data_IF_157621899959
#
_entry.id   IF_157621899959
#
_cell.length_a   1.000
_cell.length_b   1.000
_cell.length_c   1.000
_cell.angle_alpha   90.00
_cell.angle_beta   90.00
_cell.angle_gamma   90.00
#
_symmetry.space_group_name_H-M   'P 1'
#
loop_
_entity.id
_entity.type
_entity.pdbx_description
1 polymer ?
#
# COMPACT_ATOMS: atom_id res chain seq x y z
N UNK A 1 0.82 -12.84 -4.45
CA UNK A 1 0.92 -13.22 -3.41
C UNK A 1 1.23 -14.90 -2.62
N UNK A 2 0.43 -15.83 -3.18
CA UNK A 2 0.23 -17.25 -3.46
C UNK A 2 1.71 -17.70 -3.93
N UNK A 3 2.46 -17.44 -4.73
CA UNK A 3 3.57 -18.14 -4.87
C UNK A 3 4.98 -17.79 -3.50
N UNK A 4 4.33 -16.34 -3.42
CA UNK A 4 5.11 -15.96 -2.13
C UNK A 4 5.36 -16.60 -1.05
N UNK A 5 3.72 -17.03 -0.44
CA UNK A 5 3.31 -18.04 0.54
C UNK A 5 4.23 -19.00 0.61
N UNK A 6 4.04 -19.71 -0.81
CA UNK A 6 4.63 -21.15 -1.31
C UNK A 6 6.22 -21.19 -0.66
N UNK A 7 7.00 -20.32 -1.20
CA UNK A 7 8.49 -20.19 -1.07
C UNK A 7 8.48 -19.52 -0.11
N UNK A 8 7.60 -18.66 0.62
CA UNK A 8 8.62 -18.72 2.34
C UNK A 8 8.98 -19.62 3.44
N UNK A 9 9.44 -19.56 4.34
CA UNK A 9 9.62 -21.06 5.58
C UNK A 9 8.46 -19.97 6.20
N UNK A 10 7.86 -20.97 7.11
CA UNK A 10 7.25 -21.04 8.12
C UNK A 10 7.63 -19.90 9.29
N UNK A 11 6.62 -19.44 9.95
CA UNK A 11 7.39 -18.60 11.04
C UNK A 11 8.08 -17.20 10.07
N UNK A 12 8.00 -16.79 9.10
CA UNK A 12 9.18 -15.99 8.13
C UNK A 12 8.05 -14.59 8.17
N UNK A 13 8.40 -13.39 7.66
CA UNK A 13 7.81 -12.40 7.23
C UNK A 13 7.69 -11.95 5.68
N UNK A 14 6.89 -11.58 5.54
CA UNK A 14 6.99 -10.96 4.15
C UNK A 14 6.33 -9.53 4.22
N UNK A 15 6.91 -8.69 4.06
CA UNK A 15 6.60 -7.42 4.32
C UNK A 15 6.62 -6.86 2.88
N UNK A 16 5.21 -6.18 2.80
CA UNK A 16 4.89 -5.16 0.92
C UNK A 16 4.77 -3.78 1.47
N UNK A 17 5.10 -2.59 0.45
CA UNK A 17 5.33 -1.54 0.64
C UNK A 17 4.40 -1.18 -0.22
N UNK A 18 3.33 -0.39 -0.05
CA UNK A 18 2.38 -0.23 -0.62
C UNK A 18 2.02 1.00 -0.72
N UNK A 19 1.80 2.07 -1.75
CA UNK A 19 0.77 3.58 -1.71
C UNK A 19 -0.41 3.05 -2.07
N UNK A 20 -1.60 4.00 -0.90
CA UNK A 20 -2.96 3.73 -1.47
C UNK A 20 -3.07 5.20 -2.52
N UNK A 21 -3.96 4.32 -3.71
CA UNK A 21 -4.07 5.46 -4.40
C UNK A 21 -5.48 6.07 -4.79
N UNK A 22 -5.38 7.26 -5.42
CA UNK A 22 -6.37 8.06 -5.55
C UNK A 22 -6.71 7.98 -6.94
N UNK A 23 -8.13 7.49 -7.25
CA UNK A 23 -8.59 7.03 -9.06
C UNK A 23 -9.64 7.83 -9.06
N UNK A 24 -9.91 9.04 -9.84
CA UNK A 24 -10.90 9.36 -10.03
C UNK A 24 -11.55 10.05 -8.49
N UNK A 25 -10.79 10.57 -7.95
CA UNK A 25 -11.46 11.22 -6.74
C UNK A 25 -11.78 9.90 -5.68
N UNK A 26 -11.71 8.53 -5.82
CA UNK A 26 -12.24 7.77 -5.25
C UNK A 26 -10.57 6.91 -4.40
N UNK A 27 -10.89 6.96 -3.20
CA UNK A 27 -9.42 6.56 -2.72
C UNK A 27 -9.36 4.90 -2.29
N UNK A 28 -8.69 4.31 -3.09
CA UNK A 28 -8.45 2.96 -3.05
C UNK A 28 -7.74 2.67 -1.82
N UNK A 29 -8.14 2.00 -0.70
CA UNK A 29 -7.55 1.07 -0.07
C UNK A 29 -6.55 0.08 0.24
N UNK A 30 -5.55 0.37 -1.03
CA UNK A 30 -4.69 -0.87 -1.35
C UNK A 30 -3.99 -1.97 -0.23
N UNK A 31 -3.68 -0.74 0.84
CA UNK A 31 -2.87 -1.63 1.81
C UNK A 31 -4.20 -2.37 2.43
N UNK A 32 -5.33 -2.13 3.23
CA UNK A 32 -6.45 -3.11 3.96
C UNK A 32 -6.91 -4.25 2.50
N UNK A 33 -6.67 -3.85 1.51
CA UNK A 33 -7.58 -5.10 0.22
C UNK A 33 -5.96 -6.04 0.24
N UNK A 34 -4.79 -5.53 0.24
CA UNK A 34 -3.76 -6.86 0.45
C UNK A 34 -3.72 -7.61 1.42
N UNK A 35 -4.22 -6.59 2.47
CA UNK A 35 -3.67 -7.75 3.87
C UNK A 35 -5.08 -8.98 4.19
N UNK A 36 -6.47 -8.55 3.44
CA UNK A 36 -7.65 -9.45 3.51
C UNK A 36 -7.20 -10.60 2.46
N UNK A 37 -6.46 -9.87 1.32
CA UNK A 37 -6.38 -11.40 -0.01
C UNK A 37 -5.00 -12.14 0.67
N UNK A 38 -4.19 -11.79 1.16
CA UNK A 38 -3.30 -12.23 1.82
C UNK A 38 -3.56 -13.04 2.98
N UNK A 39 -4.71 -13.04 4.01
CA UNK A 39 -5.60 -13.67 5.03
C UNK A 39 -5.58 -14.75 4.37
N UNK A 40 -6.68 -14.81 3.04
CA UNK A 40 -6.97 -15.76 2.42
C UNK A 40 -6.30 -17.28 1.37
N UNK A 41 -5.36 -16.40 1.89
CA UNK A 41 -3.75 -17.21 0.96
C UNK A 41 -2.98 -17.90 2.70
N UNK A 42 -3.34 -17.59 3.46
CA UNK A 42 -2.86 -18.10 4.82
C UNK A 42 -1.57 -17.54 5.22
N UNK A 43 -1.19 -16.28 4.72
CA UNK A 43 -0.41 -15.47 5.64
C UNK A 43 -1.43 -14.66 6.55
N UNK A 44 -0.59 -14.03 8.47
CA UNK A 44 -1.46 -13.66 9.02
C UNK A 44 -1.06 -11.77 8.96
N UNK A 45 -1.83 -11.10 8.94
CA UNK A 45 -1.53 -9.73 8.44
C UNK A 45 -1.04 -9.68 10.48
N UNK A 46 0.41 -9.19 10.71
CA UNK A 46 0.69 -8.56 11.88
C UNK A 46 0.44 -7.12 12.23
N UNK A 47 0.51 -6.37 10.94
CA UNK A 47 0.69 -4.90 11.17
C UNK A 47 0.89 -4.22 9.43
N UNK A 48 0.29 -2.88 10.03
CA UNK A 48 0.22 -2.19 8.65
C UNK A 48 0.94 -0.71 9.30
N UNK A 49 1.74 -0.61 8.73
CA UNK A 49 2.98 0.60 9.35
C UNK A 49 2.70 1.51 8.27
N UNK A 50 2.19 3.04 8.58
CA UNK A 50 2.15 3.79 7.62
C UNK A 50 3.89 4.77 8.13
N UNK A 51 4.19 5.19 6.48
CA UNK A 51 5.19 6.11 6.48
C UNK A 51 5.15 7.24 5.52
N UNK A 52 5.79 8.37 5.67
CA UNK A 52 6.22 9.25 4.75
C UNK A 52 7.04 9.04 3.09
N UNK A 53 6.73 9.41 2.61
CA UNK A 53 7.68 9.08 1.25
C UNK A 53 8.81 9.96 1.23
N UNK A 54 9.94 9.76 1.56
CA UNK A 54 11.08 10.70 1.59
C UNK A 54 11.41 10.88 0.05
N UNK A 55 12.10 12.04 -0.15
CA UNK A 55 12.59 12.40 -1.51
C UNK A 55 11.50 12.03 -2.94
N UNK A 56 9.96 12.38 -2.44
CA UNK A 56 8.87 11.86 -3.72
C UNK A 56 9.78 12.47 -4.76
N UNK A 57 9.64 11.80 -5.81
CA UNK A 57 9.94 12.49 -7.31
C UNK A 57 8.75 13.65 -8.30
N UNK A 58 7.88 12.47 -7.48
CA UNK A 58 6.68 13.56 -8.18
C UNK A 58 6.18 14.62 -6.64
N UNK A 59 5.32 15.86 -7.42
CA UNK A 59 4.81 17.00 -7.25
C UNK A 59 3.96 16.06 -5.98
N UNK A 60 3.95 17.27 -4.36
CA UNK A 60 3.61 16.74 -3.77
C UNK A 60 2.12 17.19 -3.71
N UNK A 61 1.70 18.07 -4.87
CA UNK A 61 0.41 18.30 -5.07
C UNK A 61 0.18 18.35 -6.67
N UNK A 62 -0.76 18.20 -7.36
CA UNK A 62 -1.42 18.20 -8.80
C UNK A 62 -2.64 18.16 -9.03
N UNK A 63 -3.35 19.19 -10.52
CA UNK A 63 -4.53 19.68 -10.44
C UNK A 63 -4.95 18.21 -11.19
N UNK A 64 -5.47 16.83 -10.98
CA UNK A 64 -6.20 16.20 -11.46
C UNK A 64 -7.81 16.17 -12.67
N UNK A 65 -8.19 17.63 -11.96
CA UNK A 65 -8.87 18.28 -13.25
C UNK A 65 -8.53 19.36 -14.51
N UNK A 66 -7.25 19.42 -13.81
CA UNK A 66 -6.36 20.57 -15.35
C UNK A 66 -7.20 21.35 -15.12
N UNK A 67 -8.20 21.89 -14.09
CA UNK A 67 -8.41 23.48 -13.77
C UNK A 67 -7.36 24.37 -13.00
N UNK A 68 -7.07 24.73 -13.41
CA UNK A 68 -5.73 26.20 -12.91
C UNK A 68 -6.29 26.44 -11.46
N UNK A 69 -5.16 26.02 -10.74
CA UNK A 69 -6.14 26.67 -9.02
C UNK A 69 -6.45 25.63 -8.51
N UNK A 70 -7.20 24.25 -9.43
CA UNK A 70 -7.94 23.60 -8.91
C UNK A 70 -6.61 22.26 -7.88
N UNK A 71 -5.93 22.11 -7.20
CA UNK A 71 -4.88 21.81 -6.72
C UNK A 71 -5.17 20.41 -5.55
N UNK A 72 -5.23 19.44 -5.85
CA UNK A 72 -5.42 18.14 -4.96
C UNK A 72 -3.76 17.57 -4.66
N UNK A 73 -3.93 16.84 -2.81
CA UNK A 73 -2.84 16.48 -2.80
C UNK A 73 -2.41 14.51 -3.62
N UNK A 74 -1.52 14.95 -3.43
CA UNK A 74 -0.71 13.63 -4.15
C UNK A 74 -0.30 12.61 -3.08
N UNK A 75 -0.29 11.22 -3.34
CA UNK A 75 0.09 10.42 -2.26
C UNK A 75 1.99 10.71 -1.67
N UNK A 76 1.35 11.06 -0.25
CA UNK A 76 2.54 11.79 0.10
C UNK A 76 2.86 10.53 1.39
N UNK A 77 2.17 9.25 1.70
CA UNK A 77 2.36 8.76 2.51
C UNK A 77 2.00 7.04 1.54
N UNK A 78 2.84 5.94 2.35
CA UNK A 78 3.02 4.53 2.00
C UNK A 78 2.70 3.91 3.27
N UNK A 79 2.09 2.33 3.28
CA UNK A 79 2.06 1.74 4.19
C UNK A 79 2.75 0.82 4.06
N UNK A 80 3.65 0.23 4.91
CA UNK A 80 4.35 -1.29 4.56
C UNK A 80 3.38 -2.39 5.43
N UNK A 81 2.22 -3.54 4.32
CA UNK A 81 1.60 -4.23 5.09
C UNK A 81 3.05 -5.49 5.93
N UNK A 82 3.11 -5.99 6.86
CA UNK A 82 3.63 -6.80 7.34
C UNK A 82 2.78 -8.04 7.80
N UNK A 83 3.27 -9.21 6.89
CA UNK A 83 2.12 -10.34 6.80
C UNK A 83 3.86 -11.59 7.60
N UNK A 84 2.62 -12.27 8.20
CA UNK A 84 3.70 -13.29 8.22
C UNK A 84 2.70 -15.00 8.32
N UNK A 85 4.10 -15.88 7.76
CA UNK A 85 3.66 -17.25 7.37
C UNK A 85 3.41 -17.86 8.43
N UNK A 86 2.68 -18.80 8.68
CA UNK A 86 2.59 -19.58 9.89
C UNK A 86 3.14 -20.90 9.62
#
# INVERSE_FOLDING_TARGET
>A
MKQAHRILKPKKYFCLVVGNRLVKQVRIPTDFIIAELAEKIGFTCEDIIVRNIPGKRMPIKNSPTNIVGALEETMNKESIVVLRKN
#
